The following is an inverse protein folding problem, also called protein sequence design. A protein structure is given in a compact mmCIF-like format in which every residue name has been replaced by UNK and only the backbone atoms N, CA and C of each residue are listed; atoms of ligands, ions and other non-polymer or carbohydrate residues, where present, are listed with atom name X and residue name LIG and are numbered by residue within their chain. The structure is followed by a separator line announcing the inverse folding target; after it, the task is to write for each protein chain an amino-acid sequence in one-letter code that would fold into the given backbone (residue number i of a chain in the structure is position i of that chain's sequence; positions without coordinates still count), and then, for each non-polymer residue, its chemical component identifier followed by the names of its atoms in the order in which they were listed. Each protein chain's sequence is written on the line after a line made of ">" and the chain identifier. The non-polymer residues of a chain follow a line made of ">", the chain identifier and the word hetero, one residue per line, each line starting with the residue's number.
data_IF_526597669223
#
_entry.id   IF_526597669223
#
_cell.length_a   1.000
_cell.length_b   1.000
_cell.length_c   1.000
_cell.angle_alpha   90.00
_cell.angle_beta   90.00
_cell.angle_gamma   90.00
#
_symmetry.space_group_name_H-M   'P 1'
#
loop_
_entity.id
_entity.type
_entity.pdbx_description
1 polymer ?
#
# COMPACT_ATOMS: atom_id res chain seq x y z
N UNK A 1 31.26 0.14 6.85
CA UNK A 1 30.15 0.67 6.57
C UNK A 1 29.24 -0.65 7.20
N UNK A 2 28.62 -0.46 8.63
CA UNK A 2 27.88 -1.75 9.10
C UNK A 2 27.17 -1.07 10.26
N UNK A 3 26.11 0.33 9.43
CA UNK A 3 25.79 0.92 10.53
C UNK A 3 24.16 1.74 9.94
N UNK A 4 23.78 1.03 8.76
CA UNK A 4 22.67 1.50 7.55
C UNK A 4 21.34 1.04 8.20
N UNK A 5 21.64 -0.77 8.26
CA UNK A 5 20.55 -1.45 8.21
C UNK A 5 19.67 -1.46 9.37
N UNK A 6 20.00 -0.97 10.53
CA UNK A 6 19.25 -1.35 11.49
C UNK A 6 17.96 -0.14 11.64
N UNK A 7 17.27 0.74 10.67
CA UNK A 7 16.84 1.59 10.63
C UNK A 7 15.04 1.40 10.81
N UNK A 8 15.15 0.36 9.03
CA UNK A 8 13.57 0.04 8.83
C UNK A 8 12.81 -1.18 9.24
N UNK A 9 13.50 -2.19 9.96
CA UNK A 9 12.31 -2.78 11.13
C UNK A 9 11.67 -1.96 11.95
N UNK A 10 12.16 -1.31 12.51
CA UNK A 10 11.16 0.05 12.89
C UNK A 10 10.25 0.52 12.60
N UNK A 11 10.10 0.95 11.56
CA UNK A 11 9.49 1.29 10.62
C UNK A 11 7.72 0.45 10.64
N UNK A 12 7.85 -0.50 10.66
CA UNK A 12 6.27 -1.35 10.27
C UNK A 12 5.51 -1.21 11.36
N UNK A 13 6.35 -0.91 12.58
CA UNK A 13 5.91 -0.88 14.11
C UNK A 13 5.35 0.70 14.85
N UNK A 14 6.36 1.76 13.93
CA UNK A 14 6.09 3.08 13.78
C UNK A 14 5.24 3.50 13.54
N UNK A 15 4.51 3.23 11.86
CA UNK A 15 3.93 3.52 10.92
C UNK A 15 2.19 3.29 11.97
N UNK A 16 2.06 2.18 12.55
CA UNK A 16 0.90 2.19 13.39
C UNK A 16 0.67 2.92 14.41
N UNK A 17 1.97 3.58 14.78
CA UNK A 17 1.79 4.02 15.75
C UNK A 17 1.49 6.08 15.98
N UNK A 18 1.62 6.35 14.56
CA UNK A 18 1.47 7.96 14.64
C UNK A 18 0.10 8.34 14.07
N UNK A 19 -0.77 7.14 13.59
CA UNK A 19 -1.69 7.65 13.23
C UNK A 19 -3.25 7.57 13.94
N UNK A 20 -3.33 7.07 14.93
CA UNK A 20 -4.21 7.62 16.18
C UNK A 20 -4.53 8.73 16.80
N UNK A 21 -3.46 10.15 16.34
CA UNK A 21 -3.17 11.20 17.20
C UNK A 21 -3.92 12.75 15.98
N UNK A 22 -4.40 12.08 14.80
CA UNK A 22 -4.72 13.59 13.85
C UNK A 22 -5.97 13.80 14.59
N UNK A 23 -6.24 14.69 14.94
CA UNK A 23 -7.74 15.32 15.37
C UNK A 23 -8.10 15.83 13.88
N UNK A 24 -8.54 15.04 13.59
CA UNK A 24 -10.03 15.17 12.33
C UNK A 24 -10.67 15.87 12.74
N UNK A 25 -11.81 16.48 11.43
CA UNK A 25 -13.14 16.96 11.78
C UNK A 25 -13.78 16.23 11.92
N UNK A 26 -14.96 16.00 12.90
CA UNK A 26 -16.12 15.38 12.82
C UNK A 26 -17.24 14.86 11.57
N UNK A 27 -16.99 15.71 10.35
CA UNK A 27 -16.87 15.63 9.18
C UNK A 27 -15.91 14.59 8.19
N UNK A 28 -14.89 14.12 8.68
CA UNK A 28 -13.55 13.77 7.73
C UNK A 28 -13.97 12.75 8.77
N UNK A 29 -13.93 12.33 10.02
CA UNK A 29 -14.22 10.91 10.66
C UNK A 29 -15.55 10.06 9.86
N UNK A 30 -16.71 11.15 9.82
CA UNK A 30 -17.93 10.08 8.93
C UNK A 30 -17.41 10.60 7.40
N UNK A 31 -17.13 10.73 6.72
CA UNK A 31 -16.74 10.13 5.30
C UNK A 31 -15.94 9.16 5.76
N UNK A 32 -14.66 9.01 6.59
CA UNK A 32 -13.63 7.71 6.55
C UNK A 32 -14.70 6.48 7.13
N UNK A 33 -15.62 6.92 8.21
CA UNK A 33 -16.34 5.83 8.39
C UNK A 33 -17.69 4.90 7.41
N UNK A 34 -18.20 5.93 6.73
CA UNK A 34 -18.78 6.01 5.66
C UNK A 34 -18.58 5.54 4.02
N UNK A 35 -17.21 5.38 3.72
CA UNK A 35 -16.42 5.25 2.56
C UNK A 35 -17.30 3.93 1.61
N UNK A 36 -17.75 3.71 0.51
CA UNK A 36 -18.03 2.59 0.26
C UNK A 36 -17.18 1.46 -0.16
N UNK A 37 -17.80 0.22 -0.71
CA UNK A 37 -16.81 -0.72 -0.93
C UNK A 37 -15.84 -0.09 -2.35
N UNK A 38 -14.82 -0.58 -2.41
CA UNK A 38 -13.70 -0.27 -3.23
C UNK A 38 -13.37 -1.30 -4.19
N UNK A 39 -13.08 -1.98 -5.58
CA UNK A 39 -12.70 -2.28 -6.08
C UNK A 39 -11.21 -1.07 -7.03
N UNK A 40 -10.51 -1.60 -6.51
CA UNK A 40 -9.19 -0.40 -7.53
C UNK A 40 -8.07 -1.74 -8.25
N UNK A 41 -7.39 -0.98 -9.79
CA UNK A 41 -6.88 -0.80 -10.09
C UNK A 41 -5.72 0.09 -10.67
N UNK A 42 -4.50 -0.59 -10.59
CA UNK A 42 -3.37 0.03 -10.38
C UNK A 42 -2.10 0.04 -11.71
N UNK A 43 -1.63 0.93 -12.25
CA UNK A 43 -0.58 0.80 -12.98
C UNK A 43 0.69 1.65 -12.60
N UNK A 44 1.86 1.46 -12.40
CA UNK A 44 2.96 2.45 -12.18
C UNK A 44 4.49 1.40 -12.63
N UNK A 45 5.27 1.94 -11.58
CA UNK A 45 7.09 1.43 -12.46
C UNK A 45 7.47 0.68 -10.76
N UNK A 46 7.74 -0.58 -11.08
CA UNK A 46 8.59 -1.45 -9.71
C UNK A 46 9.85 -1.24 -9.75
N UNK A 47 10.33 -1.56 -9.07
CA UNK A 47 11.92 -1.36 -8.60
C UNK A 47 12.23 0.45 -9.08
N UNK A 48 11.21 1.40 -8.13
CA UNK A 48 11.50 2.76 -8.38
C UNK A 48 12.68 3.31 -7.32
N UNK A 49 14.01 3.74 -7.67
CA UNK A 49 14.86 4.47 -6.45
C UNK A 49 16.36 3.68 -6.75
N UNK A 50 17.43 3.80 -5.76
CA UNK A 50 18.73 3.58 -6.04
C UNK A 50 19.00 3.01 -7.47
N UNK A 51 20.00 3.50 -8.40
CA UNK A 51 20.46 2.37 -9.55
C UNK A 51 19.80 1.60 -10.27
N UNK A 52 18.08 2.48 -11.02
CA UNK A 52 17.02 1.62 -11.61
C UNK A 52 17.03 1.67 -12.82
N UNK A 53 18.15 1.09 -13.76
CA UNK A 53 18.17 0.88 -14.91
C UNK A 53 17.34 -0.71 -15.09
N UNK A 54 16.95 -1.08 -14.16
CA UNK A 54 15.61 -2.11 -14.00
C UNK A 54 14.16 -2.45 -13.78
N UNK A 55 14.05 -0.84 -13.81
CA UNK A 55 12.43 -0.46 -13.57
C UNK A 55 11.26 -1.41 -14.89
N UNK A 56 10.71 -1.62 -14.39
CA UNK A 56 9.84 -2.57 -14.74
C UNK A 56 8.28 -2.08 -14.72
N UNK A 57 7.14 -2.62 -15.48
CA UNK A 57 5.84 -2.18 -15.53
C UNK A 57 4.79 -2.88 -14.39
N UNK A 58 4.43 -2.52 -13.23
CA UNK A 58 3.78 -3.00 -12.45
C UNK A 58 2.25 -2.32 -12.73
N UNK A 59 0.95 -3.83 -12.52
CA UNK A 59 -0.64 -3.84 -12.42
C UNK A 59 -0.98 -4.16 -11.19
N UNK A 60 -1.94 -3.51 -10.43
CA UNK A 60 -1.81 -3.75 -9.38
C UNK A 60 -3.67 -3.74 -9.14
N UNK A 61 -4.21 -4.78 -8.22
CA UNK A 61 -5.55 -4.88 -8.22
C UNK A 61 -5.57 -5.74 -6.83
N UNK A 62 -6.92 -4.31 -6.02
CA UNK A 62 -7.61 -5.40 -4.88
C UNK A 62 -8.83 -4.42 -4.41
N UNK A 63 -9.19 -4.97 -3.70
CA UNK A 63 -10.62 -5.21 -3.02
C UNK A 63 -10.52 -4.47 -1.22
N UNK A 64 -11.24 -3.55 -0.78
CA UNK A 64 -11.66 -2.78 0.24
C UNK A 64 -12.99 -2.95 0.68
N UNK A 65 -13.67 -3.55 1.48
CA UNK A 65 -14.86 -3.72 2.03
C UNK A 65 -15.50 -2.46 2.51
N UNK A 66 -17.20 -2.36 2.52
CA UNK A 66 -17.64 -0.77 2.93
C UNK A 66 -17.47 -0.81 4.53
N UNK A 67 -17.43 -2.64 5.23
CA UNK A 67 -17.30 -2.04 7.19
C UNK A 67 -15.76 -2.28 7.17
N UNK A 68 -15.94 -1.42 8.59
CA UNK A 68 -14.71 -1.39 8.87
C UNK A 68 -14.61 -2.17 10.69
N UNK A 69 -13.69 -2.56 10.50
CA UNK A 69 -13.78 -2.97 12.30
C UNK A 69 -13.50 -2.23 13.42
N UNK A 70 -12.09 -1.37 13.75
CA UNK A 70 -11.96 -0.28 15.14
C UNK A 70 -11.23 0.74 14.39
N UNK A 71 -11.46 1.81 14.66
CA UNK A 71 -10.92 3.42 14.38
C UNK A 71 -10.83 3.56 12.37
N UNK A 72 -11.94 3.04 12.08
CA UNK A 72 -11.93 3.44 10.52
C UNK A 72 -11.20 2.26 9.76
N UNK A 73 -10.82 1.44 10.73
CA UNK A 73 -9.31 0.18 10.07
C UNK A 73 -10.70 -0.90 8.91
N UNK A 74 -10.22 -1.12 7.73
CA UNK A 74 -11.41 -2.08 6.76
C UNK A 74 -10.24 -2.98 6.86
N UNK A 75 -10.43 -4.33 6.15
CA UNK A 75 -9.77 -5.29 5.58
C UNK A 75 -9.16 -5.02 3.92
N UNK A 76 -8.18 -5.46 3.62
CA UNK A 76 -7.69 -5.53 2.31
C UNK A 76 -7.69 -6.65 1.82
N UNK A 77 -7.98 -7.23 0.73
CA UNK A 77 -7.08 -8.06 -0.05
C UNK A 77 -6.68 -7.98 -1.40
N UNK A 78 -5.21 -8.05 -2.28
CA UNK A 78 -4.81 -7.06 -3.37
C UNK A 78 -3.93 -8.45 -3.52
N UNK A 79 -3.51 -7.82 -4.99
CA UNK A 79 -2.43 -8.55 -6.02
C UNK A 79 -1.74 -7.83 -6.95
N UNK A 80 -0.88 -7.92 -6.91
CA UNK A 80 0.19 -7.60 -8.05
C UNK A 80 0.79 -8.43 -8.94
N UNK A 81 1.21 -7.72 -10.25
CA UNK A 81 2.39 -8.74 -11.67
C UNK A 81 2.98 -7.55 -12.01
N UNK A 82 4.05 -8.17 -12.18
CA UNK A 82 4.91 -6.85 -12.87
C UNK A 82 5.19 -7.51 -14.42
N UNK A 83 5.95 -6.61 -15.37
CA UNK A 83 6.56 -7.09 -16.54
C UNK A 83 7.60 -8.15 -16.80
N UNK A 84 8.15 -8.64 -15.43
CA UNK A 84 9.23 -9.05 -15.19
C UNK A 84 9.13 -10.59 -14.90
N UNK A 85 7.85 -10.48 -14.61
CA UNK A 85 7.20 -11.95 -14.31
C UNK A 85 6.81 -11.97 -12.74
N UNK A 86 7.44 -11.48 -11.96
CA UNK A 86 6.52 -11.16 -10.39
C UNK A 86 5.25 -11.31 -10.25
N UNK A 87 5.10 -12.00 -9.24
CA UNK A 87 3.47 -11.72 -9.10
C UNK A 87 3.78 -12.03 -6.73
N UNK A 88 2.59 -10.95 -6.69
CA UNK A 88 2.03 -10.87 -5.26
C UNK A 88 0.99 -11.14 -5.08
N UNK A 89 0.45 -11.68 -4.16
CA UNK A 89 -1.10 -11.96 -3.35
C UNK A 89 -0.77 -11.31 -1.73
N UNK A 90 -1.53 -10.63 -1.32
CA UNK A 90 -1.56 -10.01 0.12
C UNK A 90 -3.10 -10.01 0.80
N UNK A 91 -3.60 -9.90 1.87
CA UNK A 91 -3.98 -9.56 2.47
C UNK A 91 -3.56 -8.27 3.67
N UNK A 92 -4.43 -7.54 4.37
CA UNK A 92 -4.18 -6.43 5.11
C UNK A 92 -5.06 -5.49 5.35
N UNK A 93 -4.63 -4.26 6.13
CA UNK A 93 -5.20 -3.46 6.52
C UNK A 93 -5.30 -2.19 5.93
N UNK A 94 -6.50 -1.56 5.60
CA UNK A 94 -6.72 -0.11 5.04
C UNK A 94 -7.40 1.14 5.49
N UNK A 95 -6.90 2.07 5.91
CA UNK A 95 -7.29 3.16 6.58
C UNK A 95 -7.51 5.08 5.52
N UNK A 96 -8.70 4.94 5.59
CA UNK A 96 -8.68 6.58 5.09
C UNK A 96 -8.63 7.98 5.82
N UNK A 97 -8.21 8.84 5.57
CA UNK A 97 -8.11 9.83 6.23
C UNK A 97 -8.44 11.63 5.39
N UNK A 98 -9.81 11.60 5.63
CA UNK A 98 -10.23 12.61 4.69
C UNK A 98 -9.73 13.97 5.53
N UNK A 99 -8.80 14.67 4.31
CA UNK A 99 -8.28 16.12 4.53
C UNK A 99 -8.94 17.59 3.89
N UNK A 100 -9.79 17.31 3.32
CA UNK A 100 -11.14 17.82 2.64
C UNK A 100 -12.15 16.83 2.55
N UNK A 101 -13.29 17.43 2.06
CA UNK A 101 -14.11 16.42 1.41
C UNK A 101 -13.63 15.94 0.50
N UNK A 102 -13.16 15.63 -0.89
CA UNK A 102 -12.82 15.33 -1.86
C UNK A 102 -11.48 14.74 -1.67
N UNK A 103 -10.39 15.37 -1.00
CA UNK A 103 -8.77 15.36 -0.69
C UNK A 103 -8.29 14.47 0.52
N UNK A 104 -7.80 12.74 0.47
CA UNK A 104 -7.39 12.27 1.54
C UNK A 104 -6.35 10.89 1.51
N UNK A 105 -5.58 10.81 1.99
CA UNK A 105 -4.58 10.11 2.14
C UNK A 105 -5.23 8.79 2.49
N UNK A 106 -4.59 7.72 1.92
CA UNK A 106 -4.78 6.07 2.26
C UNK A 106 -4.08 5.29 3.00
N UNK A 107 -3.57 4.85 3.77
CA UNK A 107 -2.57 4.19 4.56
C UNK A 107 -2.69 2.94 4.56
N UNK A 108 -1.96 1.79 3.52
CA UNK A 108 -2.39 0.23 3.87
C UNK A 108 -1.38 -0.18 4.27
N UNK A 109 -1.76 -1.67 4.78
CA UNK A 109 -0.37 -2.51 5.79
C UNK A 109 -0.69 -4.09 5.04
N UNK A 110 0.14 -4.59 4.39
CA UNK A 110 -0.28 -5.72 4.40
C UNK A 110 0.69 -7.19 4.37
N UNK A 111 0.40 -8.21 4.01
CA UNK A 111 1.60 -9.42 4.21
C UNK A 111 1.16 -10.99 3.05
N UNK A 112 1.53 -11.54 2.52
CA UNK A 112 1.63 -12.07 1.55
C UNK A 112 2.56 -13.01 1.06
N UNK A 113 2.19 -13.25 -0.14
CA UNK A 113 3.40 -14.09 -0.76
C UNK A 113 3.72 -13.67 -1.86
N UNK A 114 5.36 -13.45 -2.07
CA UNK A 114 6.09 -12.95 -3.68
C UNK A 114 6.56 -14.47 -4.39
N UNK A 115 6.32 -14.08 -5.67
CA UNK A 115 7.19 -15.04 -6.06
C UNK A 115 7.74 -14.00 -7.30
N UNK A 116 9.33 -14.05 -7.14
CA UNK A 116 9.97 -13.48 -8.25
C UNK A 116 9.96 -13.16 -9.96
N UNK A 117 9.41 -14.64 -10.45
CA UNK A 117 10.22 -14.65 -11.65
C UNK A 117 11.27 -14.53 -12.17
N UNK A 118 11.25 -13.21 -13.38
CA UNK A 118 12.68 -12.44 -13.49
C UNK A 118 13.27 -11.12 -12.62
N UNK A 119 12.62 -10.88 -11.73
CA UNK A 119 12.50 -9.83 -11.28
C UNK A 119 13.20 -9.82 -10.29
N UNK A 120 12.96 -8.52 -9.16
CA UNK A 120 13.80 -8.58 -8.34
C UNK A 120 13.55 -9.56 -7.20
N UNK A 121 14.92 -10.40 -6.76
CA UNK A 121 15.06 -11.49 -5.68
C UNK A 121 14.45 -10.84 -4.48
N UNK A 122 14.06 -11.03 -3.74
CA UNK A 122 13.63 -10.63 -2.30
C UNK A 122 14.33 -11.55 -0.68
N UNK A 123 14.81 -12.73 -1.38
CA UNK A 123 15.39 -13.58 -0.41
C UNK A 123 14.21 -14.55 -0.01
N UNK A 124 13.17 -13.73 -0.30
CA UNK A 124 12.05 -15.31 0.46
C UNK A 124 10.66 -14.90 -0.06
N UNK A 125 9.91 -15.57 -0.18
CA UNK A 125 8.32 -15.81 -0.70
C UNK A 125 7.87 -15.15 0.43
N UNK A 126 7.70 -14.99 1.48
CA UNK A 126 6.83 -13.97 2.82
C UNK A 126 7.47 -12.45 2.77
N UNK A 127 6.46 -11.57 2.53
CA UNK A 127 6.68 -10.22 2.12
C UNK A 127 5.57 -9.25 3.07
N UNK A 128 6.23 -8.46 3.66
CA UNK A 128 4.71 -7.32 4.26
C UNK A 128 5.56 -6.19 2.87
N UNK A 129 3.88 -5.37 3.09
CA UNK A 129 3.70 -4.71 1.92
C UNK A 129 3.09 -3.29 2.60
N UNK A 130 3.58 -2.45 2.40
CA UNK A 130 3.44 -0.79 3.56
C UNK A 130 3.02 0.04 2.09
N UNK A 131 1.61 0.40 2.24
CA UNK A 131 1.60 1.89 1.38
C UNK A 131 0.86 3.25 1.55
N UNK A 132 1.25 4.10 0.93
CA UNK A 132 0.62 5.73 0.95
C UNK A 132 0.15 5.69 -0.62
N UNK A 133 -1.18 6.27 -0.23
CA UNK A 133 -1.89 7.16 -1.19
C UNK A 133 -2.26 8.26 -1.31
N UNK A 134 -1.87 9.20 -2.30
CA UNK A 134 -2.87 10.64 -2.21
C UNK A 134 -3.78 10.77 -3.31
N UNK A 135 -5.00 10.94 -2.80
CA UNK A 135 -6.43 10.87 -3.30
C UNK A 135 -7.46 11.72 -3.92
N UNK A 136 -7.97 12.23 -4.72
CA UNK A 136 -9.22 12.89 -4.55
C UNK A 136 -10.41 11.83 -4.97
N UNK A 137 -11.40 11.92 -4.07
CA UNK A 137 -12.71 11.16 -4.50
C UNK A 137 -13.50 12.23 -5.01
N UNK A 138 -14.12 11.66 -5.78
CA UNK A 138 -15.37 12.32 -6.44
C UNK A 138 -16.72 11.87 -6.00
N UNK A 139 -17.72 12.70 -6.52
CA UNK A 139 -19.06 12.66 -5.71
C UNK A 139 -19.55 11.28 -5.64
N UNK A 140 -19.35 10.02 -6.60
CA UNK A 140 -20.23 9.08 -6.55
C UNK A 140 -19.07 7.98 -5.95
N UNK A 141 -18.17 8.30 -4.73
CA UNK A 141 -17.33 7.43 -4.06
C UNK A 141 -16.24 6.90 -4.45
N UNK A 142 -16.11 7.26 -6.39
CA UNK A 142 -14.81 6.61 -6.54
C UNK A 142 -13.65 7.44 -6.32
N UNK A 143 -12.82 7.24 -6.40
CA UNK A 143 -11.02 7.44 -6.53
C UNK A 143 -9.82 7.67 -7.22
N UNK A 144 -9.25 8.66 -7.77
CA UNK A 144 -8.23 8.40 -8.01
C UNK A 144 -7.43 8.88 -7.02
N UNK A 145 -5.90 7.87 -7.15
CA UNK A 145 -5.15 8.13 -6.07
C UNK A 145 -3.55 8.04 -7.02
N UNK A 146 -2.50 8.77 -6.33
CA UNK A 146 -1.22 8.15 -6.52
C UNK A 146 -0.69 7.34 -4.98
N UNK A 147 -0.13 6.31 -5.67
CA UNK A 147 0.20 5.61 -4.78
C UNK A 147 1.97 5.25 -4.52
N UNK A 148 2.60 5.03 -3.26
CA UNK A 148 4.17 4.92 -3.43
C UNK A 148 3.52 2.97 -2.40
N UNK A 149 4.29 2.32 -2.63
CA UNK A 149 4.48 1.17 -1.89
C UNK A 149 5.85 0.83 -1.72
N UNK A 150 6.16 -0.08 -0.73
CA UNK A 150 7.02 -0.81 -0.21
C UNK A 150 7.30 -2.23 -0.16
N UNK A 151 8.09 -3.22 -0.68
CA UNK A 151 7.83 -4.67 -0.17
C UNK A 151 9.22 -4.98 0.28
N UNK A 152 9.05 -5.76 1.89
CA UNK A 152 10.16 -6.13 2.59
C UNK A 152 9.97 -7.39 3.18
N UNK A 153 10.80 -8.15 3.75
CA UNK A 153 11.04 -9.15 4.41
C UNK A 153 11.22 -9.12 6.21
N UNK A 154 11.25 -7.26 6.14
CA UNK A 154 11.82 -6.82 7.55
C UNK A 154 13.22 -7.56 8.30
N UNK A 155 14.05 -8.42 7.45
CA UNK A 155 15.12 -8.80 7.98
C UNK A 155 14.70 -10.42 8.56
N UNK A 156 13.65 -11.09 8.07
CA UNK A 156 13.09 -12.56 8.46
C UNK A 156 14.66 -13.48 7.94
N UNK A 157 14.76 -13.01 6.25
CA UNK A 157 15.83 -13.97 5.93
C UNK A 157 17.00 -13.17 6.08
N UNK A 158 18.21 -13.78 5.69
CA UNK A 158 20.04 -13.45 5.45
C UNK A 158 19.37 -12.55 4.44
N UNK A 159 18.63 -12.17 3.38
CA UNK A 159 18.85 -11.26 2.51
C UNK A 159 17.44 -10.42 2.58
N UNK A 160 17.13 -8.89 2.52
CA UNK A 160 16.21 -7.96 2.49
C UNK A 160 16.87 -6.79 1.83
N UNK A 161 16.71 -6.74 -0.15
CA UNK A 161 17.01 -5.96 -0.12
C UNK A 161 15.98 -5.21 -0.45
N UNK A 162 14.60 -5.07 -0.51
CA UNK A 162 13.41 -4.73 -0.57
C UNK A 162 13.37 -4.40 -2.04
N UNK A 163 11.76 -3.51 -2.26
CA UNK A 163 11.74 -3.00 -3.54
C UNK A 163 10.72 -1.99 -2.89
N UNK A 164 10.54 -0.82 -3.94
CA UNK A 164 9.60 0.18 -4.12
C UNK A 164 8.84 0.06 -5.24
N UNK A 165 7.39 0.69 -5.47
CA UNK A 165 6.58 0.88 -6.42
C UNK A 165 5.91 1.98 -6.40
N UNK A 166 5.73 2.80 -7.38
CA UNK A 166 4.86 3.95 -7.79
C UNK A 166 4.14 4.15 -8.69
N UNK A 167 3.01 4.92 -8.82
CA UNK A 167 2.17 4.53 -9.80
C UNK A 167 0.10 5.50 -9.56
N UNK A 168 -0.04 4.85 -10.12
CA UNK A 168 -1.76 5.91 -10.17
C UNK A 168 -2.84 4.23 -9.74
N UNK A 169 -3.35 4.22 -8.74
CA UNK A 169 -4.91 4.10 -8.83
C UNK A 169 -5.97 4.23 -8.82
N UNK A 170 -6.85 3.55 -10.06
CA UNK A 170 -8.59 4.14 -9.66
C UNK A 170 -8.82 3.19 -9.13
N UNK A 171 -9.90 3.44 -8.10
CA UNK A 171 -10.80 3.10 -7.17
C UNK A 171 -11.99 3.08 -7.79
N UNK A 172 -12.70 1.59 -8.19
CA UNK A 172 -14.21 2.41 -8.17
C UNK A 172 -15.11 2.14 -6.95
N UNK A 173 -15.93 2.46 -6.52
CA UNK A 173 -17.25 2.44 -5.85
C UNK A 173 -18.23 1.77 -6.00
N UNK A 174 -19.01 0.87 -5.26
CA UNK A 174 -20.02 0.09 -5.03
C UNK A 174 -20.56 0.18 -4.05
#
# INVERSE_FOLDING_TARGET
>A
MKHLLTGLAVAAAAAFSFVAGATTSAQAEELAASQPAHLYVGAGFFDVGDSSEEASAVFDIGYIPDYNIIWEIRPLVGAFVNTDGAVYGHVGFSRSIFLTDNFLTRLQVGFGAYGEGNSKDLGQVFEFREQIEFGWQFDDGSMISAYFWHLSNAGISEDNPGVNAAGLHYSMAF
#
